data_IF_629470913815
#
_entry.id   IF_629470913815
#
_cell.length_a   1.000
_cell.length_b   1.000
_cell.length_c   1.000
_cell.angle_alpha   90.00
_cell.angle_beta   90.00
_cell.angle_gamma   90.00
#
_symmetry.space_group_name_H-M   'P 1'
#
loop_
_entity.id
_entity.type
_entity.pdbx_description
1 polymer ?
#
# COMPACT_ATOMS: atom_id res chain seq x y z
N UNK A 1 -5.33 -0.75 -13.43
CA UNK A 1 -4.62 -0.96 -12.51
C UNK A 1 -3.52 -0.72 -12.48
N UNK A 2 -3.20 0.47 -11.15
CA UNK A 2 -1.72 0.85 -10.86
C UNK A 2 -0.92 0.25 -9.76
N UNK A 3 -0.24 0.99 -9.66
CA UNK A 3 0.93 0.16 -8.76
C UNK A 3 2.21 1.38 -8.00
N UNK A 4 2.67 1.13 -6.82
CA UNK A 4 3.69 1.92 -6.40
C UNK A 4 4.74 1.29 -5.92
N UNK A 5 6.31 1.49 -6.18
CA UNK A 5 6.34 2.75 -7.10
C UNK A 5 6.22 2.37 -8.44
N UNK A 6 5.80 2.91 -9.27
CA UNK A 6 5.05 3.06 -10.55
C UNK A 6 6.45 2.24 -11.40
N UNK A 7 5.48 1.70 -12.69
CA UNK A 7 6.61 1.08 -14.02
C UNK A 7 7.54 2.22 -14.88
N UNK A 8 7.14 3.19 -13.93
CA UNK A 8 8.48 4.17 -15.77
C UNK A 8 9.29 4.53 -14.99
N UNK A 9 10.08 5.26 -15.87
CA UNK A 9 11.98 5.39 -15.67
C UNK A 9 11.77 6.17 -14.02
N UNK A 10 10.87 7.02 -13.67
CA UNK A 10 11.33 7.65 -12.62
C UNK A 10 10.99 7.03 -11.47
N UNK A 11 9.58 5.45 -11.11
CA UNK A 11 9.11 4.70 -10.28
C UNK A 11 10.88 3.60 -10.13
N UNK A 12 11.38 3.34 -11.09
CA UNK A 12 12.11 2.33 -10.85
C UNK A 12 13.34 3.53 -10.50
N UNK A 13 13.52 4.46 -10.63
CA UNK A 13 14.86 5.38 -9.91
C UNK A 13 14.51 5.23 -8.61
N UNK A 14 12.78 5.19 -8.56
CA UNK A 14 12.30 5.50 -6.74
C UNK A 14 12.93 3.60 -6.33
N UNK A 15 12.32 2.90 -6.79
CA UNK A 15 12.67 1.85 -6.53
C UNK A 15 14.00 0.60 -6.64
N UNK A 16 14.91 1.21 -6.87
CA UNK A 16 16.12 1.15 -7.04
C UNK A 16 17.15 1.70 -6.16
N UNK A 17 16.43 2.82 -5.45
CA UNK A 17 16.67 3.74 -3.87
C UNK A 17 16.50 3.73 -2.94
N UNK A 18 15.81 2.39 -2.90
CA UNK A 18 15.17 1.90 -1.83
C UNK A 18 16.34 1.29 -0.91
N UNK A 19 16.44 1.53 0.16
CA UNK A 19 17.45 0.83 1.25
C UNK A 19 18.45 2.29 0.91
N UNK A 20 18.93 2.82 0.04
CA UNK A 20 20.05 3.63 -0.15
C UNK A 20 19.69 5.21 0.35
N UNK A 21 17.86 5.54 0.37
CA UNK A 21 17.72 6.46 0.87
C UNK A 21 17.09 6.26 2.07
N UNK A 22 16.25 6.69 3.12
CA UNK A 22 15.75 6.51 4.13
C UNK A 22 14.68 7.71 4.36
N UNK A 23 13.88 7.50 5.42
CA UNK A 23 13.15 8.60 6.26
C UNK A 23 12.58 9.26 5.30
N UNK A 24 12.39 10.44 5.58
CA UNK A 24 11.55 11.76 5.18
C UNK A 24 12.35 11.66 3.74
N UNK A 25 13.75 11.11 3.64
CA UNK A 25 14.32 11.71 1.67
C UNK A 25 13.15 10.43 1.36
N UNK A 26 13.34 9.54 1.56
CA UNK A 26 12.92 8.72 0.79
C UNK A 26 11.28 8.69 0.53
N UNK A 27 10.86 9.25 1.66
CA UNK A 27 9.22 9.29 1.66
C UNK A 27 8.92 10.04 0.65
N UNK A 28 9.97 11.62 0.24
CA UNK A 28 9.55 12.38 -0.64
C UNK A 28 9.70 12.14 -1.88
N UNK A 29 10.47 11.37 -2.21
CA UNK A 29 10.68 10.19 -3.60
C UNK A 29 9.20 9.44 -4.07
N UNK A 30 8.88 8.89 -2.83
CA UNK A 30 7.47 8.09 -3.39
C UNK A 30 6.30 8.55 -3.12
N UNK A 31 6.45 9.86 -2.38
CA UNK A 31 5.38 11.02 -3.24
C UNK A 31 5.38 11.80 -3.88
N UNK A 32 6.64 12.19 -4.59
CA UNK A 32 6.57 12.19 -6.07
C UNK A 32 6.96 11.80 -7.44
N UNK A 33 6.74 10.44 -6.94
CA UNK A 33 5.99 9.06 -7.95
C UNK A 33 4.44 9.19 -7.69
N UNK A 34 3.88 8.99 -6.85
CA UNK A 34 2.51 9.16 -6.61
C UNK A 34 2.02 10.52 -7.26
N UNK A 35 2.27 11.21 -6.91
CA UNK A 35 2.16 12.37 -7.62
C UNK A 35 1.75 12.57 -9.01
N UNK A 36 2.59 11.82 -9.37
CA UNK A 36 2.61 11.60 -10.59
C UNK A 36 1.81 10.52 -11.21
N UNK A 37 1.94 9.46 -10.90
CA UNK A 37 0.50 8.57 -10.54
C UNK A 37 -0.73 9.18 -10.62
N UNK A 38 -1.18 9.66 -9.34
CA UNK A 38 -2.30 10.09 -9.25
C UNK A 38 -2.81 11.08 -10.46
N UNK A 39 -2.10 11.83 -10.99
CA UNK A 39 -2.21 13.17 -11.78
C UNK A 39 -2.33 12.39 -13.09
N UNK A 40 -1.27 11.94 -13.91
CA UNK A 40 -1.47 11.43 -14.65
C UNK A 40 -2.15 9.72 -15.10
N UNK A 41 -3.19 9.42 -14.51
CA UNK A 41 -3.48 8.09 -14.40
C UNK A 41 -4.68 7.90 -13.51
N UNK A 42 -4.28 7.85 -12.35
CA UNK A 42 -5.33 8.04 -11.17
C UNK A 42 -6.88 8.91 -11.62
N UNK A 43 -6.63 10.33 -11.53
CA UNK A 43 -7.74 11.32 -11.67
C UNK A 43 -8.39 11.29 -13.14
N UNK A 44 -7.70 11.46 -14.09
CA UNK A 44 -7.96 10.45 -15.54
C UNK A 44 -9.16 9.84 -15.68
N UNK A 45 -8.45 8.58 -15.13
CA UNK A 45 -9.66 7.97 -15.16
C UNK A 45 -10.73 7.73 -14.33
N UNK A 46 -9.93 8.27 -13.32
CA UNK A 46 -11.78 8.09 -12.47
C UNK A 46 -12.78 9.43 -12.95
N UNK A 47 -12.41 10.38 -13.25
CA UNK A 47 -12.93 11.15 -14.69
C UNK A 47 -14.06 10.64 -15.60
N UNK A 48 -12.94 9.40 -15.99
CA UNK A 48 -13.95 8.80 -17.11
C UNK A 48 -14.99 7.81 -16.53
N UNK A 49 -15.36 7.44 -15.25
CA UNK A 49 -16.12 6.86 -14.67
C UNK A 49 -15.60 5.37 -14.27
N UNK A 50 -14.30 5.38 -14.36
CA UNK A 50 -13.17 4.23 -14.92
C UNK A 50 -13.15 3.33 -12.62
N UNK A 51 -13.75 2.32 -12.33
CA UNK A 51 -12.79 1.80 -11.34
C UNK A 51 -11.55 2.03 -11.11
N UNK A 52 -10.30 2.27 -10.34
CA UNK A 52 -9.05 2.32 -9.80
C UNK A 52 -9.17 1.46 -8.79
N UNK A 53 -7.98 0.42 -9.27
CA UNK A 53 -7.64 -0.33 -8.39
C UNK A 53 -5.85 -0.37 -8.48
N UNK A 54 -5.21 0.26 -7.02
CA UNK A 54 -3.87 0.36 -6.76
C UNK A 54 -3.69 -0.09 -6.15
N UNK A 55 -2.13 -1.42 -6.37
CA UNK A 55 -1.57 -1.49 -5.81
C UNK A 55 -0.40 -1.11 -4.84
N UNK A 56 -0.87 -0.95 -3.86
CA UNK A 56 -0.04 0.02 -2.54
C UNK A 56 -0.51 1.20 -2.42
N UNK A 57 -0.71 1.78 -1.50
CA UNK A 57 -1.00 3.73 -1.60
C UNK A 57 -0.41 4.43 -0.18
N UNK A 58 -1.17 4.79 0.76
CA UNK A 58 -0.94 6.06 2.04
C UNK A 58 -0.21 5.03 3.05
N UNK A 59 -1.51 3.62 3.32
CA UNK A 59 -0.92 2.88 4.31
C UNK A 59 0.91 2.26 3.65
N UNK A 60 1.01 1.74 2.92
CA UNK A 60 2.59 1.61 2.50
C UNK A 60 3.35 2.74 3.10
N UNK A 61 2.99 3.59 2.94
CA UNK A 61 3.80 5.07 3.50
C UNK A 61 4.35 4.73 5.11
N UNK A 62 3.06 4.61 5.20
CA UNK A 62 2.94 4.64 7.16
C UNK A 62 3.89 3.93 7.34
N UNK A 63 3.28 2.98 6.83
CA UNK A 63 4.45 1.38 7.12
C UNK A 63 5.54 1.09 6.89
N UNK A 64 6.11 1.34 5.95
CA UNK A 64 7.45 1.00 5.21
C UNK A 64 8.43 3.14 5.91
N UNK A 65 7.80 3.99 5.73
CA UNK A 65 8.46 4.53 6.36
C UNK A 65 8.76 4.98 7.51
N UNK A 66 7.58 4.75 7.96
CA UNK A 66 7.38 5.04 9.61
C UNK A 66 8.38 3.78 9.99
N UNK A 67 8.88 2.87 9.27
CA UNK A 67 9.80 2.10 9.84
C UNK A 67 11.05 2.58 9.88
N UNK A 68 11.32 3.41 8.84
CA UNK A 68 12.74 4.28 8.85
C UNK A 68 12.63 5.49 9.81
N UNK A 69 11.32 5.75 10.78
CA UNK A 69 11.10 6.86 11.57
C UNK A 69 10.23 8.06 11.12
N UNK A 70 9.89 8.22 10.01
CA UNK A 70 8.91 8.91 9.91
C UNK A 70 7.88 8.96 10.50
N UNK A 71 7.29 9.33 11.30
CA UNK A 71 5.77 9.68 11.78
C UNK A 71 4.66 9.09 11.32
N UNK A 72 3.72 9.04 11.44
CA UNK A 72 2.49 9.04 10.41
C UNK A 72 2.12 9.93 10.65
N UNK A 73 2.06 10.95 10.96
CA UNK A 73 1.23 12.31 11.29
C UNK A 73 2.36 13.10 9.74
N UNK A 74 3.43 12.92 9.90
CA UNK A 74 4.63 13.55 9.04
C UNK A 74 4.51 13.28 7.45
N UNK A 75 3.94 11.44 7.49
CA UNK A 75 3.59 11.19 6.09
C UNK A 75 2.06 11.49 5.66
N UNK A 76 0.76 11.64 6.53
CA UNK A 76 -0.05 12.32 6.21
C UNK A 76 -0.02 13.20 5.74
N UNK A 77 0.72 14.26 6.39
CA UNK A 77 0.91 16.06 5.54
C UNK A 77 1.62 15.62 4.56
N UNK A 78 2.65 15.11 4.06
CA UNK A 78 2.66 14.55 2.46
C UNK A 78 1.56 14.37 1.30
N UNK A 79 0.86 13.45 1.93
CA UNK A 79 -0.04 12.81 1.61
C UNK A 79 -1.21 13.28 1.53
N UNK A 80 -2.02 13.79 2.44
CA UNK A 80 -3.47 14.43 2.71
C UNK A 80 -3.98 15.42 2.12
N UNK A 81 -3.58 15.56 0.59
CA UNK A 81 -4.20 16.32 -0.86
C UNK A 81 -4.35 15.62 -2.10
N UNK A 82 -3.95 13.87 -1.13
CA UNK A 82 -4.07 12.92 -2.61
C UNK A 82 -5.62 12.91 -2.77
N UNK A 83 -6.23 11.71 -3.31
CA UNK A 83 -7.55 11.32 -3.61
C UNK A 83 -7.51 10.12 -2.51
N UNK A 84 -8.93 10.26 -1.43
CA UNK A 84 -9.27 9.06 -0.38
C UNK A 84 -9.80 8.01 -1.43
N UNK A 85 -9.04 6.56 -0.99
CA UNK A 85 -9.98 5.74 -2.21
C UNK A 85 -11.06 5.57 -1.30
N UNK A 86 -12.18 4.68 -2.05
CA UNK A 86 -13.55 5.03 -1.57
C UNK A 86 -14.08 3.53 -0.53
N UNK A 87 -12.11 2.25 -1.10
CA UNK A 87 -12.03 1.45 -0.19
C UNK A 87 -10.76 0.90 -0.05
N UNK A 88 -9.58 0.84 1.17
CA UNK A 88 -8.75 0.09 1.44
C UNK A 88 -8.66 -1.15 1.91
N UNK A 89 -7.92 -1.92 0.99
CA UNK A 89 -7.99 -3.17 1.70
C UNK A 89 -6.60 -3.71 1.97
N UNK A 90 -6.68 -4.68 3.31
CA UNK A 90 -5.46 -5.02 3.88
C UNK A 90 -5.32 -6.07 3.83
N UNK A 91 -4.91 -7.45 3.19
CA UNK A 91 -4.47 -8.77 2.81
C UNK A 91 -3.71 -9.37 4.36
N UNK A 92 -3.94 -9.84 5.43
CA UNK A 92 -3.19 -10.13 6.03
C UNK A 92 -2.79 -11.78 6.22
N UNK A 93 -1.65 -12.26 6.75
CA UNK A 93 -1.85 -13.53 6.54
C UNK A 93 -0.44 -13.78 7.83
N UNK A 94 -0.87 -15.16 8.23
CA UNK A 94 -0.01 -15.87 9.44
C UNK A 94 1.37 -15.29 9.26
N UNK A 95 2.47 -15.26 10.15
CA UNK A 95 3.58 -14.97 10.12
C UNK A 95 4.52 -15.79 9.93
N UNK A 96 4.13 -17.09 10.40
CA UNK A 96 5.41 -18.07 9.52
C UNK A 96 4.57 -18.61 8.25
N UNK A 97 3.32 -18.07 7.67
CA UNK A 97 3.21 -18.02 6.02
C UNK A 97 4.11 -16.89 5.70
N UNK A 98 3.95 -15.96 5.65
CA UNK A 98 4.10 -14.89 5.31
C UNK A 98 6.07 -15.36 5.22
N UNK A 99 6.40 -15.65 5.98
CA UNK A 99 7.82 -15.93 6.07
C UNK A 99 8.17 -16.86 5.42
N UNK A 100 7.60 -17.98 5.01
CA UNK A 100 7.12 -19.34 3.83
C UNK A 100 7.31 -18.59 2.34
N UNK A 101 6.78 -18.04 2.27
CA UNK A 101 6.48 -17.21 0.76
C UNK A 101 7.20 -16.35 0.40
N UNK A 102 8.05 -15.72 1.35
CA UNK A 102 9.21 -14.59 1.14
C UNK A 102 10.40 -15.52 0.70
N UNK A 103 10.64 -16.53 1.19
CA UNK A 103 12.16 -17.61 0.83
C UNK A 103 11.76 -17.96 0.00
N UNK A 104 10.42 -17.96 -1.39
CA UNK A 104 10.07 -18.29 -2.68
C UNK A 104 10.51 -17.01 -3.18
N UNK A 105 10.92 -16.19 -3.22
CA UNK A 105 11.19 -15.18 -3.87
C UNK A 105 12.56 -14.95 -4.06
N UNK A 106 12.96 -14.47 -5.07
CA UNK A 106 13.98 -14.46 -5.75
C UNK A 106 15.03 -13.24 -5.78
N UNK A 107 14.44 -12.54 -5.23
CA UNK A 107 15.19 -10.94 -4.65
C UNK A 107 13.78 -10.50 -3.53
N UNK A 108 14.10 -10.57 -2.61
CA UNK A 108 13.58 -9.00 -1.30
C UNK A 108 13.92 -7.85 -1.56
N UNK A 109 12.71 -6.76 -1.44
CA UNK A 109 13.09 -5.46 -1.06
C UNK A 109 13.95 -5.23 0.14
N UNK A 110 14.71 -3.96 0.24
CA UNK A 110 15.29 -3.84 1.64
C UNK A 110 14.62 -4.10 3.02
N UNK A 111 12.88 -3.45 2.48
CA UNK A 111 12.04 -3.68 3.85
C UNK A 111 11.60 -4.88 4.29
N UNK A 112 11.54 -5.43 3.38
CA UNK A 112 11.35 -7.19 3.48
C UNK A 112 12.67 -7.78 4.18
N UNK A 113 13.68 -7.66 3.91
CA UNK A 113 15.19 -7.72 4.51
C UNK A 113 15.09 -7.54 6.26
N UNK A 114 14.83 -6.22 6.38
CA UNK A 114 14.76 -5.55 7.67
C UNK A 114 13.83 -5.22 8.90
N UNK A 115 12.48 -5.71 7.99
CA UNK A 115 11.28 -5.97 8.65
C UNK A 115 10.61 -7.06 9.23
N UNK A 116 10.46 -7.58 10.32
CA UNK A 116 9.91 -9.20 11.02
C UNK A 116 8.10 -9.12 10.06
N UNK A 117 8.02 -10.33 9.87
CA UNK A 117 6.48 -10.34 9.67
C UNK A 117 5.68 -9.46 10.87
N UNK A 118 5.93 -10.03 11.84
CA UNK A 118 5.19 -9.58 12.85
C UNK A 118 4.97 -7.86 13.17
N UNK A 119 6.35 -7.75 12.98
CA UNK A 119 6.24 -5.87 12.97
C UNK A 119 5.28 -5.60 11.43
N UNK A 120 5.03 -6.11 10.45
CA UNK A 120 4.75 -5.58 9.26
C UNK A 120 3.20 -5.66 9.38
N UNK A 121 3.08 -6.76 9.77
CA UNK A 121 0.95 -7.19 10.29
C UNK A 121 0.95 -5.81 11.17
N UNK A 122 1.41 -5.35 12.56
CA UNK A 122 1.19 -5.07 13.67
C UNK A 122 1.05 -3.81 12.59
N UNK A 123 2.15 -3.22 12.05
CA UNK A 123 2.62 -1.59 11.42
C UNK A 123 1.48 -1.53 10.73
N UNK A 124 0.51 -2.56 9.91
CA UNK A 124 -0.41 -2.38 8.74
C UNK A 124 -1.81 -2.26 9.54
N UNK A 125 -1.96 -3.01 10.19
CA UNK A 125 -3.11 -2.37 11.14
C UNK A 125 -3.33 -0.93 12.07
N UNK A 126 -2.01 -0.31 12.82
CA UNK A 126 -1.80 0.62 13.23
C UNK A 126 -2.35 1.84 11.96
N UNK A 127 -1.69 1.48 10.86
CA UNK A 127 -1.51 2.50 9.53
C UNK A 127 -3.26 2.87 9.50
N UNK A 128 -4.10 1.08 9.20
CA UNK A 128 -5.37 1.05 8.93
C UNK A 128 -6.24 2.34 10.14
N UNK A 129 -6.07 1.92 11.56
CA UNK A 129 -6.44 2.68 12.84
C UNK A 129 -6.12 4.36 12.29
N UNK A 130 -5.12 4.92 12.28
CA UNK A 130 -4.84 6.01 11.92
C UNK A 130 -5.14 6.66 10.89
N UNK A 131 -5.38 6.02 9.34
CA UNK A 131 -5.91 6.64 8.57
C UNK A 131 -7.54 6.32 8.37
N UNK A 132 -8.32 5.95 9.78
CA UNK A 132 -10.19 5.58 9.65
C UNK A 132 -10.04 6.88 9.77
N UNK A 133 -9.82 7.91 10.98
CA UNK A 133 -9.45 9.28 11.37
C UNK A 133 -9.45 10.26 10.64
N UNK A 134 -8.55 9.71 8.96
CA UNK A 134 -8.53 10.40 8.23
C UNK A 134 -9.54 10.39 6.77
N UNK A 135 -10.49 9.33 7.26
CA UNK A 135 -11.81 9.55 6.15
C UNK A 135 -11.30 7.99 5.13
N UNK A 136 -9.76 7.04 5.33
CA UNK A 136 -10.46 5.92 4.90
C UNK A 136 -10.89 4.80 5.41
N UNK A 137 -12.02 3.91 4.28
CA UNK A 137 -12.59 2.90 4.45
C UNK A 137 -11.76 1.55 4.55
N UNK A 138 -10.90 1.51 5.40
CA UNK A 138 -10.26 -0.44 5.67
C UNK A 138 -11.66 -1.24 5.70
N UNK A 139 -10.61 -2.83 5.15
CA UNK A 139 -11.36 -3.85 4.88
C UNK A 139 -10.04 -4.81 4.85
N UNK A 140 -10.33 -5.88 6.27
CA UNK A 140 -9.21 -6.22 6.88
C UNK A 140 -9.29 -7.79 6.46
N UNK A 141 -8.53 -8.35 5.50
CA UNK A 141 -9.04 -9.73 4.75
C UNK A 141 -7.97 -10.63 5.68
N UNK A 142 -8.28 -11.66 6.04
CA UNK A 142 -6.77 -13.15 6.55
C UNK A 142 -6.86 -13.54 5.23
N UNK A 143 -5.50 -14.23 4.25
CA UNK A 143 -5.23 -14.66 3.64
C UNK A 143 -4.36 -16.27 4.31
N UNK A 144 -4.59 -17.01 4.84
CA UNK A 144 -3.57 -17.97 5.18
C UNK A 144 -4.17 -19.34 4.14
N UNK A 145 -4.72 -19.45 3.93
CA UNK A 145 -5.19 -20.55 2.85
C UNK A 145 -6.01 -20.63 1.17
N UNK A 146 -5.50 -21.42 0.31
CA UNK A 146 -6.39 -20.85 -0.27
C UNK A 146 -7.93 -20.52 -0.72
N UNK A 147 -9.15 -21.63 0.50
CA UNK A 147 -10.03 -21.31 0.52
C UNK A 147 -10.27 -19.89 1.38
N UNK A 148 -9.49 -18.88 2.42
CA UNK A 148 -9.29 -17.49 2.86
C UNK A 148 -9.00 -17.01 1.71
N UNK A 149 -8.96 -17.34 0.57
CA UNK A 149 -8.35 -16.06 -0.64
C UNK A 149 -9.29 -16.48 -1.59
N UNK A 150 -9.87 -17.32 -1.73
CA UNK A 150 -11.41 -17.70 -3.04
C UNK A 150 -11.97 -17.02 -2.05
N UNK A 151 -12.60 -16.96 -1.11
CA UNK A 151 -13.39 -16.26 -0.24
C UNK A 151 -13.29 -14.81 -0.50
N UNK A 152 -12.21 -13.97 0.42
CA UNK A 152 -11.61 -12.45 -0.22
C UNK A 152 -12.08 -11.97 -1.27
N UNK A 153 -11.82 -12.75 -2.50
CA UNK A 153 -12.20 -12.19 -3.56
C UNK A 153 -13.54 -12.23 -3.83
N UNK A 154 -14.58 -13.13 -3.14
CA UNK A 154 -15.35 -12.69 -3.56
C UNK A 154 -16.28 -11.66 -2.54
N UNK A 155 -15.71 -11.60 -1.32
CA UNK A 155 -16.83 -10.78 -0.74
C UNK A 155 -16.03 -9.04 -0.64
N UNK A 156 -14.78 -9.19 -1.81
CA UNK A 156 -13.98 -8.02 -2.52
C UNK A 156 -14.46 -7.48 -3.60
N UNK A 157 -15.25 -8.51 -4.24
CA UNK A 157 -15.45 -8.06 -5.30
C UNK A 157 -17.23 -7.72 -5.12
N UNK A 158 -18.13 -8.19 -3.97
CA UNK A 158 -19.32 -7.86 -3.32
C UNK A 158 -19.20 -6.45 -3.53
N UNK A 159 -18.19 -5.97 -2.60
CA UNK A 159 -18.04 -4.51 -1.87
C UNK A 159 -17.83 -3.46 -3.18
N UNK A 160 -17.11 -4.41 -3.89
CA UNK A 160 -16.88 -2.90 -4.88
C UNK A 160 -18.17 -2.77 -5.88
N UNK A 161 -18.85 -3.98 -6.47
CA UNK A 161 -19.86 -3.46 -6.90
C UNK A 161 -20.54 -2.88 -5.94
N UNK A 162 -21.09 -3.26 -5.20
CA UNK A 162 -21.69 -2.51 -4.02
C UNK A 162 -21.57 -0.91 -3.73
N UNK A 163 -20.04 -0.62 -4.05
CA UNK A 163 -19.78 1.15 -4.13
C UNK A 163 -19.59 1.73 -5.45
N UNK A 164 -20.02 0.63 -6.47
CA UNK A 164 -19.75 1.65 -7.52
C UNK A 164 -21.69 1.53 -8.27
N UNK A 165 -22.58 0.83 -8.11
CA UNK A 165 -23.90 0.53 -8.43
C UNK A 165 -24.53 1.60 -7.70
#
# INVERSE_FOLDING_TARGET
MTREPTETPFGEFVKRNEGALKGVEYARLIWADRYYLVRQFVLPDLAKGKVVISDRYIESSIVLQGFDGVSADQVWELNKNFVIPDISIILLAKDNLLAERLQQRDTLSDFEKRMTRRQEIERYQAAADFLADKGFRHLIFQNDTENDLERSIGDIFDVIMSTIG
#
